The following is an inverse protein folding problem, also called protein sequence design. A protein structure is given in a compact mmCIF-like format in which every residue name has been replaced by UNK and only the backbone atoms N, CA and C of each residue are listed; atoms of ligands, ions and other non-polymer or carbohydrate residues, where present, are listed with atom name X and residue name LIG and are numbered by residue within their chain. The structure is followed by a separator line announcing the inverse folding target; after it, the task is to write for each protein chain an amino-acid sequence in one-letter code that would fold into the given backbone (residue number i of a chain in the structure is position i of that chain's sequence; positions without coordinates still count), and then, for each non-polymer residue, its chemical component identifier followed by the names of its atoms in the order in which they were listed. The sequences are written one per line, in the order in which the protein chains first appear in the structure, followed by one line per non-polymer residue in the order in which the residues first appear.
data_IF_827652147506
#
_entry.id   IF_827652147506
#
_cell.length_a   1.000
_cell.length_b   1.000
_cell.length_c   1.000
_cell.angle_alpha   90.00
_cell.angle_beta   90.00
_cell.angle_gamma   90.00
#
_symmetry.space_group_name_H-M   'P 1'
#
loop_
_entity.id
_entity.type
_entity.pdbx_description
1 polymer ?
#
# COMPACT_ATOMS: atom_id res chain seq x y z
N UNK A 1 0.89 -4.23 -20.99
CA UNK A 1 1.56 -4.98 -19.45
C UNK A 1 1.96 -3.41 -18.50
N UNK A 2 2.15 -3.65 -17.72
CA UNK A 2 1.82 -2.48 -16.60
C UNK A 2 2.98 -2.57 -16.02
N UNK A 3 3.90 -1.83 -15.68
CA UNK A 3 5.14 -1.69 -14.84
C UNK A 3 4.95 -1.18 -13.82
N UNK A 4 5.80 -1.87 -12.41
CA UNK A 4 5.93 -1.21 -11.40
C UNK A 4 7.46 -0.80 -11.09
N UNK A 5 7.74 0.33 -11.35
CA UNK A 5 9.06 1.02 -11.56
C UNK A 5 9.66 0.77 -10.34
N UNK A 6 10.63 0.72 -10.53
CA UNK A 6 12.18 -0.02 -9.99
C UNK A 6 12.53 1.44 -8.82
N UNK A 7 12.12 1.63 -7.92
CA UNK A 7 11.89 2.34 -7.06
C UNK A 7 12.01 1.92 -5.61
N UNK A 8 12.58 3.02 -4.76
CA UNK A 8 12.38 2.61 -2.94
C UNK A 8 11.31 4.07 -2.69
N UNK A 9 10.47 3.87 -1.85
CA UNK A 9 9.63 4.89 -1.02
C UNK A 9 10.19 6.02 -1.17
N UNK A 10 9.63 7.10 -1.33
CA UNK A 10 10.27 8.90 -1.69
C UNK A 10 10.26 9.15 -0.33
N UNK A 11 9.50 9.03 0.65
CA UNK A 11 9.12 9.30 2.03
C UNK A 11 9.81 8.91 2.90
N UNK A 12 10.07 9.36 3.83
CA UNK A 12 10.65 8.27 5.20
C UNK A 12 8.94 7.59 6.13
N UNK A 13 8.62 6.69 6.28
CA UNK A 13 7.76 5.87 6.82
C UNK A 13 8.03 5.52 8.29
N UNK A 14 6.84 5.34 8.83
CA UNK A 14 6.93 4.53 9.91
C UNK A 14 6.19 3.16 10.09
N UNK A 15 6.94 1.97 10.28
CA UNK A 15 5.93 0.90 10.90
C UNK A 15 5.22 1.06 12.02
N UNK A 16 3.87 0.66 11.57
CA UNK A 16 2.59 0.34 12.61
C UNK A 16 3.11 -0.94 12.99
N UNK A 17 2.49 -2.12 11.84
CA UNK A 17 2.67 -3.57 12.04
C UNK A 17 2.59 -4.35 10.91
N UNK A 18 3.45 -5.43 10.82
CA UNK A 18 3.78 -6.47 10.45
C UNK A 18 3.34 -8.00 10.47
N UNK A 19 2.80 -8.58 9.19
CA UNK A 19 2.32 -10.00 9.42
C UNK A 19 3.08 -10.95 8.43
N UNK A 20 3.78 -12.08 8.89
CA UNK A 20 3.59 -13.17 8.14
C UNK A 20 2.47 -14.15 8.09
N UNK A 21 2.64 -14.66 6.37
CA UNK A 21 1.81 -15.25 5.54
C UNK A 21 2.50 -16.51 5.26
N UNK A 22 1.85 -17.84 5.74
CA UNK A 22 2.42 -18.71 4.81
C UNK A 22 1.89 -19.45 4.00
N UNK A 23 0.26 -19.36 3.55
CA UNK A 23 -0.90 -19.73 2.84
C UNK A 23 -1.93 -18.53 2.60
N UNK A 24 -2.77 -18.48 1.44
CA UNK A 24 -3.84 -17.64 1.31
C UNK A 24 -4.52 -17.97 2.57
N UNK A 25 -4.67 -19.02 3.65
CA UNK A 25 -5.73 -19.11 4.22
C UNK A 25 -5.17 -18.08 5.72
N UNK A 26 -4.15 -16.86 5.66
CA UNK A 26 -3.96 -16.13 6.30
C UNK A 26 -4.02 -14.71 5.82
N UNK A 27 -5.11 -14.93 4.75
CA UNK A 27 -4.99 -13.41 4.19
C UNK A 27 -6.61 -12.71 4.47
N UNK A 28 -7.61 -13.77 4.90
CA UNK A 28 -8.65 -13.03 5.81
C UNK A 28 -7.98 -12.34 6.99
N UNK A 29 -7.45 -13.41 7.84
CA UNK A 29 -7.33 -12.38 9.21
C UNK A 29 -6.22 -11.43 8.71
N UNK A 30 -5.24 -11.02 7.88
CA UNK A 30 -4.36 -10.19 7.62
C UNK A 30 -5.47 -8.80 7.50
N UNK A 31 -6.17 -9.30 5.82
CA UNK A 31 -7.11 -8.22 5.74
C UNK A 31 -7.89 -7.66 7.20
N UNK A 32 -8.55 -8.47 7.66
CA UNK A 32 -9.17 -7.85 8.66
C UNK A 32 -8.30 -7.09 9.95
N UNK A 33 -6.91 -7.66 10.19
CA UNK A 33 -5.89 -6.90 11.35
C UNK A 33 -5.73 -5.58 10.55
N UNK A 34 -4.93 -5.73 8.97
CA UNK A 34 -4.47 -4.05 8.15
C UNK A 34 -5.81 -3.22 8.82
N UNK A 35 -6.73 -3.60 8.18
CA UNK A 35 -7.70 -2.64 8.50
C UNK A 35 -8.04 -1.85 9.54
N UNK A 36 -8.21 -2.19 10.61
CA UNK A 36 -8.26 -2.31 12.31
C UNK A 36 -7.07 -1.63 12.69
N UNK A 37 -5.65 -1.94 12.06
CA UNK A 37 -4.44 -0.93 12.41
C UNK A 37 -4.63 0.40 11.67
N UNK A 38 -4.72 0.67 10.36
CA UNK A 38 -4.88 1.92 9.51
C UNK A 38 -6.41 2.58 9.85
N UNK A 39 -7.08 2.14 10.44
CA UNK A 39 -8.49 2.81 11.32
C UNK A 39 -7.36 3.54 12.88
N UNK A 40 -7.04 2.92 13.34
CA UNK A 40 -6.57 2.75 14.75
C UNK A 40 -5.57 3.78 14.76
N UNK A 41 -4.92 4.25 13.29
CA UNK A 41 -3.84 5.53 13.72
C UNK A 41 -4.75 6.71 13.43
N UNK A 42 -5.75 7.05 13.31
CA UNK A 42 -6.54 8.42 13.87
C UNK A 42 -6.95 9.13 13.10
N UNK A 43 -5.49 8.93 11.93
CA UNK A 43 -5.09 10.10 11.25
C UNK A 43 -5.15 10.68 9.91
N UNK A 44 -6.12 9.86 9.43
CA UNK A 44 -7.29 10.20 7.94
C UNK A 44 -8.22 10.46 7.96
N UNK A 45 -8.67 11.63 6.98
CA UNK A 45 -9.66 12.09 6.54
C UNK A 45 -11.03 11.61 6.77
N UNK A 46 -12.17 11.67 7.31
CA UNK A 46 -12.82 10.39 7.48
C UNK A 46 -13.91 11.16 6.15
N UNK A 47 -13.53 12.17 5.18
CA UNK A 47 -14.12 12.69 4.01
C UNK A 47 -13.70 11.81 2.36
N UNK A 48 -12.26 11.26 3.37
CA UNK A 48 -12.47 10.43 2.00
C UNK A 48 -12.02 8.55 2.74
N UNK A 49 -13.45 8.38 2.28
CA UNK A 49 -13.69 7.01 3.76
C UNK A 49 -13.23 5.64 2.64
N UNK A 50 -13.03 5.81 0.99
CA UNK A 50 -12.00 4.73 0.34
C UNK A 50 -10.77 4.14 0.72
N UNK A 51 -9.84 5.11 1.00
CA UNK A 51 -8.46 4.94 1.76
C UNK A 51 -8.77 3.94 2.26
N UNK A 52 -9.48 3.50 3.30
CA UNK A 52 -8.76 2.55 3.79
C UNK A 52 -9.06 0.99 3.06
N UNK A 53 -10.31 1.05 2.17
CA UNK A 53 -11.04 -0.05 1.05
C UNK A 53 -9.63 -0.17 0.24
N UNK A 54 -9.44 0.65 0.00
CA UNK A 54 -8.23 0.85 -1.28
C UNK A 54 -6.66 0.14 -1.23
N UNK A 55 -6.80 0.28 0.23
CA UNK A 55 -5.65 -0.01 0.80
C UNK A 55 -5.46 -1.38 1.11
N UNK A 56 -6.64 -1.87 1.79
CA UNK A 56 -6.92 -3.53 2.13
C UNK A 56 -6.60 -4.22 0.48
N UNK A 57 -7.62 -3.77 -0.47
CA UNK A 57 -8.08 -4.08 -1.27
C UNK A 57 -6.41 -4.79 -2.35
N UNK A 58 -5.73 -3.72 -2.02
CA UNK A 58 -4.30 -3.40 -3.21
C UNK A 58 -3.48 -4.07 -2.23
N UNK A 59 -3.11 -4.07 -0.58
CA UNK A 59 -2.90 -5.42 0.01
C UNK A 59 -3.05 -6.98 -0.05
N UNK A 60 -3.78 -6.95 -0.42
CA UNK A 60 -4.29 -8.56 -0.51
C UNK A 60 -4.17 -8.99 -1.70
N UNK A 61 -4.16 -8.34 -3.21
CA UNK A 61 -3.79 -8.62 -3.93
C UNK A 61 -2.43 -8.83 -4.19
N UNK A 62 -1.37 -7.23 -3.87
CA UNK A 62 0.33 -7.83 -3.77
C UNK A 62 0.39 -9.25 -2.85
N UNK A 63 -0.63 -9.10 -1.79
CA UNK A 63 0.46 -10.72 -0.70
C UNK A 63 -0.47 -12.04 -1.64
N UNK A 64 -1.76 -11.86 -2.26
CA UNK A 64 -2.16 -13.42 -2.99
C UNK A 64 -0.78 -13.66 -4.07
N UNK A 65 -0.86 -11.67 -5.06
CA UNK A 65 0.38 -12.39 -5.66
C UNK A 65 1.35 -13.07 -5.32
N UNK A 66 2.03 -12.59 -4.04
CA UNK A 66 3.30 -13.12 -4.21
C UNK A 66 3.31 -14.73 -3.29
N UNK A 67 1.87 -14.89 -2.89
CA UNK A 67 1.91 -16.35 -2.23
C UNK A 67 1.72 -16.90 -3.34
N UNK A 68 1.02 -16.80 -4.96
CA UNK A 68 1.22 -17.59 -6.25
C UNK A 68 2.31 -17.61 -6.69
N UNK A 69 3.47 -16.84 -6.83
CA UNK A 69 4.38 -16.69 -7.70
C UNK A 69 5.91 -17.13 -6.70
N UNK A 70 6.17 -16.99 -5.77
CA UNK A 70 6.94 -16.53 -4.21
C UNK A 70 6.56 -18.66 -3.44
N UNK A 71 7.62 -17.82 -2.87
CA UNK A 71 7.46 -19.30 -1.43
C UNK A 71 7.27 -18.61 -0.41
N UNK A 72 6.71 -19.18 0.75
CA UNK A 72 6.06 -18.76 2.02
C UNK A 72 7.68 -19.27 2.66
N UNK A 73 8.18 -17.74 3.54
CA UNK A 73 6.31 -16.73 4.26
C UNK A 73 6.60 -15.44 3.41
N UNK A 74 5.38 -14.49 3.16
CA UNK A 74 5.21 -13.77 2.54
C UNK A 74 5.13 -12.60 3.91
N UNK A 75 5.46 -11.24 4.01
CA UNK A 75 5.85 -10.65 4.62
C UNK A 75 5.12 -9.41 4.14
N UNK A 76 3.84 -8.59 5.17
CA UNK A 76 2.73 -7.72 4.58
C UNK A 76 3.07 -6.63 5.71
N UNK A 77 3.69 -5.45 5.42
CA UNK A 77 4.22 -4.29 6.12
C UNK A 77 3.14 -3.25 6.14
N UNK A 78 2.42 -2.66 7.02
CA UNK A 78 2.26 -1.48 7.02
C UNK A 78 2.44 -0.11 7.63
N UNK A 79 2.95 0.49 6.93
CA UNK A 79 3.85 1.81 7.25
C UNK A 79 3.20 3.13 7.49
N UNK A 80 3.45 4.16 8.21
CA UNK A 80 2.64 5.64 7.96
C UNK A 80 3.68 6.80 8.39
N UNK A 81 2.78 7.64 7.50
CA UNK A 81 3.38 8.77 7.35
C UNK A 81 2.32 10.04 7.45
N UNK A 82 3.12 11.23 8.17
CA UNK A 82 1.81 12.59 8.14
C UNK A 82 0.81 12.25 7.14
N UNK A 83 0.79 12.19 5.32
CA UNK A 83 0.20 12.29 4.58
C UNK A 83 -0.60 10.81 4.27
N UNK A 84 0.57 10.05 4.19
CA UNK A 84 0.00 8.47 3.33
C UNK A 84 -0.22 7.53 4.26
N UNK A 85 -0.39 6.38 4.51
CA UNK A 85 -0.32 5.05 4.56
C UNK A 85 0.30 4.67 3.17
N UNK A 86 1.31 3.57 3.59
CA UNK A 86 2.59 2.58 2.79
C UNK A 86 1.89 1.13 2.90
N UNK A 87 1.91 0.35 2.07
CA UNK A 87 2.05 -1.09 2.12
C UNK A 87 3.25 -2.13 1.76
N UNK A 88 3.64 -2.55 2.19
CA UNK A 88 4.66 -3.01 1.71
C UNK A 88 4.72 -4.76 2.02
N UNK A 89 4.40 -5.20 0.79
CA UNK A 89 4.69 -6.97 0.72
C UNK A 89 6.37 -7.98 -0.42
N UNK A 90 6.68 -8.42 0.66
CA UNK A 90 8.01 -8.79 0.52
C UNK A 90 7.98 -10.21 0.55
N UNK A 91 8.63 -11.08 -0.84
CA UNK A 91 9.20 -12.48 -0.60
C UNK A 91 10.64 -12.51 -0.69
N UNK A 92 11.18 -13.89 -1.19
CA UNK A 92 12.39 -13.93 -1.31
C UNK A 92 12.62 -14.09 -2.58
N UNK A 93 11.97 -14.14 -3.57
CA UNK A 93 12.41 -14.25 -4.87
C UNK A 93 13.05 -13.07 -5.47
N UNK A 94 14.20 -13.20 -5.44
CA UNK A 94 15.32 -12.41 -6.06
C UNK A 94 15.48 -12.58 -7.69
N UNK A 95 15.55 -11.61 -8.54
CA UNK A 95 16.01 -11.83 -9.95
C UNK A 95 14.74 -11.31 -11.15
N UNK A 96 13.46 -11.71 -10.75
CA UNK A 96 12.54 -11.24 -11.67
C UNK A 96 11.32 -9.72 -10.85
N UNK A 97 11.76 -8.77 -11.98
CA UNK A 97 10.98 -7.55 -11.72
C UNK A 97 9.41 -8.27 -11.08
N UNK A 98 8.33 -7.73 -10.51
CA UNK A 98 7.32 -8.15 -10.38
C UNK A 98 6.69 -7.32 -11.86
N UNK A 99 6.00 -8.58 -12.57
CA UNK A 99 5.87 -8.59 -14.70
C UNK A 99 4.56 -8.27 -13.87
N UNK A 100 3.45 -7.48 -13.98
CA UNK A 100 2.18 -7.51 -14.46
C UNK A 100 1.86 -8.45 -15.70
N UNK A 101 2.19 -9.07 -16.15
CA UNK A 101 1.62 -10.16 -17.10
C UNK A 101 0.12 -10.50 -16.68
N UNK A 102 -0.37 -9.84 -17.67
CA UNK A 102 -2.07 -9.92 -17.50
C UNK A 102 -2.50 -11.58 -17.66
N UNK A 103 -2.49 -12.84 -17.21
CA UNK A 103 -2.47 -13.85 -17.89
C UNK A 103 -3.99 -14.35 -17.24
N UNK A 104 -5.07 -14.56 -18.15
CA UNK A 104 -6.59 -14.81 -17.97
C UNK A 104 -6.75 -15.80 -17.01
N UNK A 105 -5.86 -16.30 -16.81
CA UNK A 105 -5.74 -17.32 -15.65
C UNK A 105 -5.02 -17.45 -14.38
N UNK A 106 -4.48 -16.18 -13.76
CA UNK A 106 -3.93 -15.97 -12.71
C UNK A 106 -4.48 -15.13 -11.92
N UNK A 107 -6.12 -14.90 -11.80
CA UNK A 107 -6.45 -13.50 -11.25
C UNK A 107 -5.56 -12.36 -11.60
N UNK A 108 -4.81 -11.89 -12.47
CA UNK A 108 -3.95 -10.83 -12.68
C UNK A 108 -4.15 -10.01 -12.71
N UNK A 109 -5.64 -9.22 -12.04
CA UNK A 109 -5.83 -7.78 -11.97
C UNK A 109 -5.03 -6.96 -10.74
N UNK A 110 -4.45 -7.86 -9.61
CA UNK A 110 -3.59 -7.00 -8.73
C UNK A 110 -2.81 -5.67 -9.00
N UNK A 111 -1.78 -5.91 -9.94
CA UNK A 111 -1.11 -5.29 -9.78
C UNK A 111 -2.00 -3.75 -11.49
N UNK A 112 -2.57 -4.20 -11.75
CA UNK A 112 -3.30 -3.49 -12.80
C UNK A 112 -4.34 -2.31 -11.69
N UNK A 113 -4.75 -3.13 -10.78
CA UNK A 113 -5.76 -2.53 -9.56
C UNK A 113 -4.16 -1.44 -8.85
N UNK A 114 -3.68 -2.30 -8.53
CA UNK A 114 -2.21 -1.55 -7.48
C UNK A 114 -2.06 -0.08 -8.37
N UNK A 115 -1.69 0.09 -9.77
CA UNK A 115 -1.96 0.97 -10.44
C UNK A 115 -2.41 2.05 -10.51
N UNK A 116 -3.85 1.21 -10.27
CA UNK A 116 -5.19 2.63 -10.59
C UNK A 116 -5.65 3.04 -9.13
N UNK A 117 -5.32 2.20 -8.08
CA UNK A 117 -6.00 2.38 -6.64
C UNK A 117 -5.25 3.22 -6.10
N UNK A 118 -3.80 2.88 -5.88
CA UNK A 118 -2.30 3.68 -4.99
C UNK A 118 -2.21 5.01 -5.93
N UNK A 119 -1.69 5.86 -4.96
CA UNK A 119 -0.87 7.22 -5.38
C UNK A 119 0.13 6.97 -5.95
N UNK A 120 1.22 6.26 -5.50
CA UNK A 120 2.32 5.77 -6.21
C UNK A 120 2.96 4.18 -5.51
N UNK A 121 3.25 3.19 -6.40
CA UNK A 121 3.67 1.76 -6.24
C UNK A 121 5.28 2.31 -6.71
N UNK A 122 6.26 1.04 -6.42
CA UNK A 122 7.23 0.27 -6.73
C UNK A 122 7.41 -0.34 -6.51
N UNK A 123 8.87 -1.14 -6.20
CA UNK A 123 9.57 -2.30 -6.11
C UNK A 123 11.59 -1.68 -5.92
N UNK A 124 11.44 -2.75 -4.99
CA UNK A 124 13.31 -2.78 -4.64
C UNK A 124 13.52 -3.98 -3.88
N UNK A 125 14.49 -4.32 -3.81
CA UNK A 125 15.60 -5.75 -3.33
C UNK A 125 16.10 -5.23 -1.67
N UNK A 126 15.87 -5.21 -0.69
CA UNK A 126 16.81 -4.93 0.19
C UNK A 126 16.76 -6.38 1.31
N UNK A 127 17.52 -6.65 2.08
CA UNK A 127 17.84 -7.81 3.11
C UNK A 127 17.67 -9.32 2.26
N UNK A 128 17.94 -9.35 0.86
CA UNK A 128 17.81 -10.85 0.31
C UNK A 128 16.01 -10.88 0.12
N UNK A 129 15.39 -9.65 0.21
CA UNK A 129 13.90 -10.20 -0.09
C UNK A 129 13.64 -9.04 -1.08
N UNK A 130 12.75 -9.37 -2.40
CA UNK A 130 12.14 -8.32 -3.37
C UNK A 130 10.79 -7.60 -1.97
N UNK A 131 10.64 -6.29 -2.48
CA UNK A 131 9.88 -5.47 -2.00
C UNK A 131 9.23 -4.89 -3.05
N UNK A 132 7.21 -5.56 -2.59
CA UNK A 132 6.55 -4.35 -3.63
C UNK A 132 5.54 -3.86 -3.08
N UNK A 133 5.66 -2.17 -2.86
CA UNK A 133 5.13 -0.98 -2.55
C UNK A 133 4.37 -0.44 -2.69
N UNK A 134 2.87 0.10 -2.43
CA UNK A 134 2.23 0.82 -2.39
C UNK A 134 1.94 1.85 -1.36
N UNK A 135 1.38 3.58 -1.99
CA UNK A 135 1.02 4.48 -1.11
C UNK A 135 -0.36 4.95 -1.23
N UNK A 136 -1.37 5.98 -0.09
CA UNK A 136 -2.49 5.62 -0.07
C UNK A 136 -2.49 7.59 0.18
N UNK A 137 -3.25 8.32 -0.19
CA UNK A 137 -3.41 9.18 0.66
C UNK A 137 -4.25 9.38 1.98
N UNK A 138 -4.12 10.05 3.18
CA UNK A 138 -5.13 9.60 3.95
C UNK A 138 -5.69 11.27 3.83
N UNK A 139 -5.78 12.12 3.13
CA UNK A 139 -6.07 13.16 3.18
C UNK A 139 -6.58 14.20 1.87
N UNK A 140 -7.15 14.84 1.69
CA UNK A 140 -7.48 15.80 0.58
C UNK A 140 -5.97 16.38 0.20
N UNK A 141 -5.71 16.70 -0.78
CA UNK A 141 -5.06 18.23 -0.80
C UNK A 141 -5.73 19.53 -0.64
N UNK A 142 -5.06 19.86 0.64
CA UNK A 142 -6.03 21.29 0.53
C UNK A 142 -5.38 22.19 -0.04
N UNK A 143 -6.81 23.07 -1.07
CA UNK A 143 -6.53 23.71 -1.86
C UNK A 143 -5.48 24.57 -1.51
N UNK A 144 -4.17 25.40 -1.95
CA UNK A 144 -3.37 26.15 -2.44
C UNK A 144 -3.76 27.45 -2.54
N UNK A 145 -4.28 28.23 -1.76
CA UNK A 145 -5.04 29.33 -1.67
C UNK A 145 -6.16 30.09 -0.66
N UNK A 146 -6.26 28.86 0.13
CA UNK A 146 -7.18 29.28 1.52
C UNK A 146 -6.56 29.48 2.88
N UNK A 147 -5.96 30.76 3.00
CA UNK A 147 -5.69 31.49 3.54
C UNK A 147 -6.74 32.30 4.82
N UNK A 148 -6.96 31.75 5.64
CA UNK A 148 -8.18 32.24 6.50
C UNK A 148 -7.30 34.08 6.51
N UNK A 149 -8.69 34.59 5.68
CA UNK A 149 -8.63 35.75 6.29
C UNK A 149 -8.86 36.41 7.20
N UNK A 150 -7.90 36.35 8.15
CA UNK A 150 -8.25 37.19 9.52
C UNK A 150 -9.23 38.51 9.41
N UNK A 151 -10.07 38.31 9.72
CA UNK A 151 -11.07 39.32 9.87
C UNK A 151 -9.90 40.96 11.00
N UNK A 152 -9.76 41.45 9.99
CA UNK A 152 -9.34 42.89 10.40
C UNK A 152 -10.80 43.44 11.05
N UNK A 153 -11.07 43.19 12.02
CA UNK A 153 -11.87 43.79 12.86
C UNK A 153 -11.38 45.30 13.55
N UNK A 154 -11.18 46.13 12.30
CA UNK A 154 -11.34 47.51 13.05
C UNK A 154 -12.65 47.86 13.45
N UNK A 155 -12.46 48.24 14.79
CA UNK A 155 -13.46 49.20 15.72
C UNK A 155 -15.18 48.85 15.58
#
# INVERSE_FOLDING_TARGET
MVFVPAARPPQHYERVQEWTLESTRDMSRVRSEIADCAAATGDWDPDVPEVLDRLVLVCSELASNALIHARPPVCVGLETSPSRFLVDVSDDVLGTSPVLEHRPDDGGLGLTLTSALASSSGWYVSGGRKHVWATFIKRAAVPVGSVPQGDAGGR
#
